data_IF_337533697308
#
_entry.id   IF_337533697308
#
_cell.length_a   1.000
_cell.length_b   1.000
_cell.length_c   1.000
_cell.angle_alpha   90.00
_cell.angle_beta   90.00
_cell.angle_gamma   90.00
#
_symmetry.space_group_name_H-M   'P 1'
#
loop_
_entity.id
_entity.type
_entity.pdbx_description
1 polymer ?
#
# COMPACT_ATOMS: atom_id res chain seq x y z
N UNK A 1 15.97 32.30 5.10
CA UNK A 1 16.20 32.15 3.40
C UNK A 1 17.75 32.08 3.59
N UNK A 2 18.34 31.25 2.49
CA UNK A 2 19.62 31.60 1.73
C UNK A 2 19.78 33.11 1.24
N UNK A 3 20.62 34.06 1.26
CA UNK A 3 20.76 35.20 1.57
C UNK A 3 21.14 35.27 -0.22
N UNK A 4 20.44 35.91 -1.30
CA UNK A 4 20.61 35.76 -3.18
C UNK A 4 21.80 36.08 -3.34
N UNK A 5 22.62 36.49 -2.84
CA UNK A 5 24.38 37.13 -2.82
C UNK A 5 24.99 37.42 -1.47
N UNK A 6 26.36 37.18 -1.37
CA UNK A 6 27.04 37.70 -0.25
C UNK A 6 26.54 39.28 0.16
N UNK A 7 26.28 39.43 1.43
CA UNK A 7 26.20 40.75 2.10
C UNK A 7 27.80 40.78 2.63
N UNK A 8 28.18 42.52 1.85
CA UNK A 8 29.30 42.59 2.65
C UNK A 8 28.97 44.22 3.28
N UNK A 9 29.05 44.04 4.90
CA UNK A 9 29.33 45.72 5.45
C UNK A 9 30.76 46.15 5.03
N UNK A 10 30.65 47.75 4.93
CA UNK A 10 32.31 48.34 5.25
C UNK A 10 31.72 49.44 5.77
N UNK A 11 32.66 49.69 6.60
CA UNK A 11 32.72 51.14 7.56
C UNK A 11 33.37 52.12 6.87
N UNK A 12 33.07 53.35 6.66
CA UNK A 12 33.79 54.47 6.26
C UNK A 12 33.55 55.47 7.30
N UNK A 13 34.92 55.62 7.75
CA UNK A 13 35.10 56.71 8.67
C UNK A 13 34.63 58.37 8.55
N UNK A 14 35.02 58.57 7.24
CA UNK A 14 34.65 60.13 6.78
C UNK A 14 33.51 60.44 7.09
N UNK A 15 32.29 59.24 6.58
CA UNK A 15 31.07 59.70 6.91
C UNK A 15 30.63 59.04 8.28
N UNK A 16 31.21 57.92 9.14
CA UNK A 16 31.03 57.83 10.19
C UNK A 16 29.57 56.68 10.24
N UNK A 17 29.57 55.75 9.23
CA UNK A 17 28.45 54.85 8.37
C UNK A 17 28.70 53.58 7.92
N UNK A 18 27.91 52.75 7.97
CA UNK A 18 28.41 51.70 7.24
C UNK A 18 27.75 51.31 5.89
N UNK A 19 28.53 51.31 5.21
CA UNK A 19 27.72 50.97 3.61
C UNK A 19 27.66 48.98 3.80
N UNK A 20 26.81 48.92 2.83
CA UNK A 20 25.83 47.63 2.62
C UNK A 20 25.94 47.45 1.21
N UNK A 21 26.79 46.62 0.63
CA UNK A 21 26.55 46.03 -0.75
C UNK A 21 26.14 44.62 -0.65
N UNK A 22 25.37 43.99 -1.95
CA UNK A 22 24.84 42.77 -2.05
C UNK A 22 23.67 42.27 -1.29
N UNK A 23 23.25 43.53 -0.94
CA UNK A 23 22.11 43.07 0.10
C UNK A 23 20.35 43.98 -0.85
N UNK A 24 19.25 42.43 -1.07
CA UNK A 24 18.30 42.36 -2.18
C UNK A 24 17.07 42.51 -0.75
N UNK A 25 16.16 43.30 -0.46
CA UNK A 25 16.28 44.64 -1.31
C UNK A 25 17.55 46.01 -0.68
N UNK A 26 18.14 46.66 -1.33
CA UNK A 26 19.26 47.71 -0.89
C UNK A 26 19.09 48.13 -0.08
N UNK A 27 20.25 47.98 0.88
CA UNK A 27 19.94 48.58 2.49
C UNK A 27 21.29 49.93 2.84
N UNK A 28 21.04 50.17 4.55
CA UNK A 28 22.00 51.30 4.07
C UNK A 28 22.31 52.86 3.17
N UNK A 29 22.79 53.61 3.67
CA UNK A 29 24.31 53.52 4.65
C UNK A 29 23.33 53.72 5.91
N UNK A 30 24.25 53.13 6.95
CA UNK A 30 23.66 53.29 8.74
C UNK A 30 24.52 53.72 9.48
N UNK A 31 24.23 55.00 10.02
CA UNK A 31 25.04 55.51 11.32
C UNK A 31 25.53 54.38 12.38
N UNK A 32 26.86 54.63 12.16
CA UNK A 32 27.90 53.97 13.16
C UNK A 32 27.76 54.35 14.61
N UNK A 33 26.83 53.25 15.57
CA UNK A 33 27.61 53.71 16.99
C UNK A 33 27.83 52.29 17.07
N UNK A 34 28.95 52.32 18.16
CA UNK A 34 29.04 50.95 19.19
C UNK A 34 28.01 50.61 19.98
N UNK A 35 27.87 49.46 19.97
CA UNK A 35 26.95 48.18 20.72
C UNK A 35 25.27 48.42 20.00
N UNK A 36 24.97 49.64 19.10
CA UNK A 36 24.10 49.50 18.22
C UNK A 36 23.88 48.19 18.18
N UNK A 37 22.15 47.79 17.68
CA UNK A 37 21.95 46.92 16.91
C UNK A 37 21.61 47.30 15.42
N UNK A 38 22.37 46.94 14.31
CA UNK A 38 21.52 46.53 13.17
C UNK A 38 20.82 45.93 12.77
N UNK A 39 19.51 46.15 12.21
CA UNK A 39 18.94 45.36 11.65
C UNK A 39 18.07 45.56 10.12
N UNK A 40 18.50 44.69 9.18
CA UNK A 40 17.86 44.60 7.74
C UNK A 40 17.42 43.67 7.23
N UNK A 41 17.00 43.47 6.15
CA UNK A 41 16.16 42.19 5.79
C UNK A 41 16.07 41.05 6.46
N UNK A 42 15.40 41.65 7.67
CA UNK A 42 15.26 40.16 8.86
C UNK A 42 16.60 40.07 9.22
N UNK A 43 17.84 40.37 8.63
CA UNK A 43 19.13 40.00 9.36
C UNK A 43 19.29 41.05 10.82
N UNK A 44 19.59 40.41 11.97
CA UNK A 44 20.21 41.31 13.27
C UNK A 44 21.29 41.03 13.80
N UNK A 45 22.05 41.91 13.71
CA UNK A 45 23.64 41.63 14.79
C UNK A 45 23.98 43.42 15.22
N UNK A 46 24.85 42.90 16.01
CA UNK A 46 25.33 44.48 16.84
C UNK A 46 26.63 44.49 16.40
N UNK A 47 27.38 45.51 16.36
CA UNK A 47 28.76 45.27 16.23
C UNK A 47 29.18 46.66 17.06
N UNK A 48 30.00 46.19 17.66
CA UNK A 48 30.90 47.11 18.99
C UNK A 48 32.25 47.10 18.56
N UNK A 49 32.59 48.41 19.47
CA UNK A 49 34.10 48.66 19.42
C UNK A 49 34.13 49.72 18.55
N UNK A 50 35.96 49.75 17.66
CA UNK A 50 36.24 50.90 17.37
C UNK A 50 36.55 50.73 15.51
N UNK A 51 35.86 50.53 14.33
CA UNK A 51 36.27 50.47 13.42
C UNK A 51 37.12 50.91 12.76
N UNK A 52 38.11 50.69 11.92
CA UNK A 52 39.26 51.40 11.34
C UNK A 52 38.86 51.40 9.73
N UNK A 53 38.85 52.74 9.20
CA UNK A 53 38.25 52.95 7.79
C UNK A 53 38.69 51.92 7.12
N UNK A 54 37.69 51.52 6.12
CA UNK A 54 37.66 50.37 5.04
C UNK A 54 37.37 48.92 5.90
N UNK A 55 37.20 49.10 6.85
CA UNK A 55 37.01 47.63 7.80
C UNK A 55 35.68 46.73 7.20
N UNK A 56 35.67 45.53 6.96
CA UNK A 56 35.00 44.59 6.15
C UNK A 56 34.31 43.59 6.65
N UNK A 57 33.40 43.22 6.94
CA UNK A 57 31.92 41.89 7.11
C UNK A 57 31.28 41.27 6.39
N UNK A 58 31.60 40.35 6.08
CA UNK A 58 30.78 39.69 4.74
C UNK A 58 30.09 38.42 5.32
N UNK A 59 29.10 38.66 5.15
CA UNK A 59 27.38 37.37 5.52
C UNK A 59 27.45 36.75 4.21
N UNK A 60 28.03 35.20 4.02
CA UNK A 60 28.06 34.70 3.01
C UNK A 60 26.72 33.01 3.46
N UNK A 61 26.47 32.81 2.43
CA UNK A 61 25.88 31.38 2.40
C UNK A 61 26.28 30.21 3.35
N UNK A 62 26.02 29.72 4.27
CA UNK A 62 26.90 28.10 4.61
C UNK A 62 26.72 27.13 3.49
N UNK A 63 28.14 27.02 2.45
CA UNK A 63 27.63 25.84 1.73
C UNK A 63 28.43 24.32 1.76
N UNK A 64 28.81 24.20 3.35
CA UNK A 64 29.79 23.48 3.41
C UNK A 64 29.42 23.37 5.12
N UNK A 65 28.37 23.49 5.39
CA UNK A 65 27.99 23.76 7.26
C UNK A 65 27.54 22.13 7.77
N UNK A 66 28.12 21.75 8.64
CA UNK A 66 27.87 21.23 9.70
C UNK A 66 26.32 21.59 10.05
N UNK A 67 25.45 20.31 10.43
CA UNK A 67 23.54 20.90 10.66
C UNK A 67 23.61 21.65 10.06
N UNK A 68 23.34 21.60 8.13
CA UNK A 68 22.57 22.06 7.35
C UNK A 68 21.44 21.27 7.01
N UNK A 69 20.29 21.43 6.88
CA UNK A 69 19.22 20.64 6.90
C UNK A 69 18.45 20.69 5.48
N UNK A 70 18.61 21.67 4.69
CA UNK A 70 18.69 21.77 3.39
C UNK A 70 18.01 20.81 2.14
N UNK A 71 19.17 19.94 2.19
CA UNK A 71 19.34 18.23 1.52
C UNK A 71 17.71 17.61 1.88
N UNK A 72 17.59 17.61 3.42
CA UNK A 72 16.44 16.59 4.33
C UNK A 72 15.21 17.66 4.23
N UNK A 73 15.33 18.77 3.99
CA UNK A 73 13.97 19.76 3.45
C UNK A 73 13.81 19.07 1.66
N UNK A 74 14.57 19.48 1.33
CA UNK A 74 14.43 19.55 -0.22
C UNK A 74 13.84 17.81 -0.84
N UNK A 75 14.31 16.74 -0.18
CA UNK A 75 13.63 15.12 0.17
C UNK A 75 11.71 15.47 0.43
N UNK A 76 11.92 16.31 1.24
CA UNK A 76 10.82 16.37 2.01
C UNK A 76 9.79 17.31 0.55
N UNK A 77 10.32 18.15 0.13
CA UNK A 77 9.19 18.94 -0.55
C UNK A 77 9.05 18.43 -1.86
N UNK A 78 10.18 17.19 -2.39
CA UNK A 78 9.60 15.98 -3.73
C UNK A 78 8.58 15.47 -3.21
N UNK A 79 7.70 15.18 -1.94
CA UNK A 79 7.06 14.77 -1.88
C UNK A 79 5.46 14.99 -2.25
N UNK A 80 5.55 16.63 -2.67
CA UNK A 80 4.33 17.36 -2.67
C UNK A 80 4.87 17.95 -4.30
N UNK A 81 5.93 18.00 -4.58
CA UNK A 81 6.51 18.64 -6.15
C UNK A 81 6.03 18.02 -7.39
N UNK A 82 5.68 18.72 -8.77
CA UNK A 82 4.86 17.37 -9.24
C UNK A 82 6.17 17.27 -10.40
N UNK A 83 7.11 16.56 -9.69
CA UNK A 83 8.08 15.86 -10.68
C UNK A 83 7.76 14.31 -11.17
N UNK A 84 6.88 14.04 -11.14
CA UNK A 84 6.25 12.51 -11.74
C UNK A 84 5.39 13.08 -12.98
N UNK A 85 5.09 12.20 -13.78
CA UNK A 85 4.20 12.32 -15.25
C UNK A 85 4.71 13.46 -16.05
N UNK A 86 5.60 13.59 -16.23
CA UNK A 86 6.16 14.74 -17.20
C UNK A 86 5.78 15.88 -16.78
N UNK A 87 5.92 16.29 -15.20
CA UNK A 87 5.22 17.25 -14.11
C UNK A 87 4.34 17.55 -14.21
N UNK A 88 2.97 16.37 -14.13
CA UNK A 88 1.64 16.91 -13.66
C UNK A 88 1.15 15.82 -12.62
N UNK A 89 2.52 15.08 -11.58
CA UNK A 89 1.90 14.04 -10.58
C UNK A 89 2.64 14.49 -9.41
N UNK A 90 2.43 14.29 -8.32
CA UNK A 90 3.38 14.15 -7.40
C UNK A 90 4.14 12.68 -6.48
N UNK A 91 4.45 12.69 -6.40
CA UNK A 91 5.23 10.67 -5.36
C UNK A 91 3.82 10.54 -4.29
N UNK A 92 3.19 11.76 -3.90
CA UNK A 92 1.69 11.43 -2.97
C UNK A 92 0.57 10.52 -4.15
N UNK A 93 0.74 11.50 -5.10
CA UNK A 93 -0.72 11.06 -6.09
C UNK A 93 -0.30 9.66 -6.76
N UNK A 94 0.39 9.62 -7.51
CA UNK A 94 1.32 8.17 -8.06
C UNK A 94 1.03 7.07 -6.67
N UNK A 95 2.08 6.98 -5.57
CA UNK A 95 1.82 6.16 -4.57
C UNK A 95 -0.04 6.14 -4.19
N UNK A 96 -0.67 6.47 -3.93
CA UNK A 96 -2.41 6.86 -3.75
C UNK A 96 -2.77 6.00 -4.98
N UNK A 97 -2.39 6.33 -5.98
CA UNK A 97 -2.87 5.21 -7.34
C UNK A 97 -2.30 4.02 -7.27
N UNK A 98 -1.22 3.67 -7.09
CA UNK A 98 -0.65 2.50 -6.89
C UNK A 98 -1.54 1.41 -5.74
N UNK A 99 -1.85 2.32 -4.76
CA UNK A 99 -2.50 1.67 -3.29
C UNK A 99 -4.08 1.43 -3.73
N UNK A 100 -4.44 2.04 -4.55
CA UNK A 100 -5.93 1.90 -5.01
C UNK A 100 -6.00 0.92 -6.19
N UNK A 101 -4.74 1.19 -7.25
CA UNK A 101 -5.22 -0.44 -8.05
C UNK A 101 -5.11 -1.98 -7.24
N UNK A 102 -3.98 -1.64 -6.42
CA UNK A 102 -3.85 -2.74 -5.17
C UNK A 102 -5.16 -2.80 -4.58
N UNK A 103 -5.73 -2.03 -4.23
CA UNK A 103 -7.32 -2.32 -3.72
C UNK A 103 -8.16 -2.90 -4.62
N UNK A 104 -8.51 -2.40 -5.54
CA UNK A 104 -9.71 -3.04 -6.59
C UNK A 104 -9.27 -4.06 -7.09
N UNK A 105 -7.81 -4.15 -7.39
CA UNK A 105 -7.51 -5.99 -8.00
C UNK A 105 -8.07 -6.89 -7.06
N UNK A 106 -7.31 -6.67 -5.50
CA UNK A 106 -8.06 -7.38 -4.79
C UNK A 106 -9.34 -7.86 -4.45
N UNK A 107 -10.24 -6.41 -4.20
CA UNK A 107 -11.66 -6.58 -4.52
C UNK A 107 -12.33 -8.08 -5.78
N UNK A 108 -11.98 -7.25 -6.92
CA UNK A 108 -12.21 -8.16 -7.93
C UNK A 108 -11.84 -9.61 -7.09
N UNK A 109 -10.49 -9.91 -7.36
CA UNK A 109 -10.14 -11.15 -6.60
C UNK A 109 -10.87 -11.89 -5.65
N UNK A 110 -11.11 -11.49 -4.82
CA UNK A 110 -12.49 -11.84 -3.44
C UNK A 110 -13.52 -12.34 -4.63
N UNK A 111 -14.58 -10.91 -5.32
CA UNK A 111 -15.04 -11.85 -6.00
C UNK A 111 -15.47 -12.59 -7.41
N UNK A 112 -14.03 -12.65 -8.12
CA UNK A 112 -14.08 -13.70 -8.49
C UNK A 112 -13.58 -15.14 -7.64
N UNK A 113 -13.24 -15.37 -6.68
CA UNK A 113 -12.76 -16.58 -5.82
C UNK A 113 -14.86 -17.01 -5.46
N UNK A 114 -15.15 -16.53 -5.28
CA UNK A 114 -16.94 -16.64 -4.12
C UNK A 114 -17.71 -16.74 -5.76
N UNK A 115 -17.47 -16.26 -6.82
CA UNK A 115 -18.19 -16.73 -7.62
C UNK A 115 -17.68 -18.43 -8.18
N UNK A 116 -16.41 -18.25 -8.56
CA UNK A 116 -15.94 -19.47 -9.00
C UNK A 116 -16.30 -20.91 -7.47
N UNK A 117 -16.41 -20.88 -6.60
CA UNK A 117 -16.48 -21.22 -4.93
C UNK A 117 -18.12 -21.82 -5.43
N UNK A 118 -18.76 -20.68 -5.75
CA UNK A 118 -20.32 -20.82 -6.08
C UNK A 118 -20.64 -21.56 -7.31
N UNK A 119 -19.79 -21.61 -8.52
CA UNK A 119 -19.46 -22.89 -9.45
C UNK A 119 -19.12 -23.91 -8.85
N UNK A 120 -18.28 -24.01 -8.32
CA UNK A 120 -17.42 -25.14 -7.93
C UNK A 120 -18.54 -26.13 -7.08
N UNK A 121 -19.35 -25.31 -6.04
CA UNK A 121 -20.33 -26.23 -5.48
C UNK A 121 -21.42 -26.71 -6.23
N UNK A 122 -21.77 -25.83 -6.89
CA UNK A 122 -22.92 -26.38 -7.62
C UNK A 122 -22.12 -27.32 -8.95
N UNK A 123 -21.24 -27.48 -9.75
CA UNK A 123 -20.47 -28.57 -10.24
C UNK A 123 -20.91 -29.63 -9.57
N UNK A 124 -20.32 -29.34 -8.30
CA UNK A 124 -20.52 -31.04 -7.47
C UNK A 124 -21.50 -31.72 -7.25
N UNK A 125 -22.95 -30.37 -6.85
CA UNK A 125 -24.00 -30.86 -6.57
C UNK A 125 -24.85 -31.69 -7.89
N UNK A 126 -24.48 -30.98 -8.93
CA UNK A 126 -25.09 -31.82 -10.31
C UNK A 126 -24.01 -33.13 -10.49
N UNK A 127 -22.80 -33.23 -9.84
CA UNK A 127 -21.51 -34.45 -10.08
C UNK A 127 -22.40 -35.53 -8.91
N UNK A 128 -22.91 -35.11 -7.86
CA UNK A 128 -23.93 -35.80 -7.12
C UNK A 128 -25.32 -36.27 -7.67
N UNK A 129 -26.18 -35.35 -8.42
CA UNK A 129 -27.22 -35.49 -8.53
C UNK A 129 -27.17 -37.05 -9.67
N UNK A 130 -26.41 -37.16 -10.67
CA UNK A 130 -25.97 -38.01 -11.53
C UNK A 130 -24.91 -39.39 -10.88
N UNK A 131 -24.15 -39.32 -10.58
CA UNK A 131 -23.19 -40.31 -9.72
C UNK A 131 -23.51 -40.47 -8.11
N UNK A 132 -24.27 -39.49 -7.56
CA UNK A 132 -24.45 -39.96 -5.64
C UNK A 132 -25.34 -41.06 -6.07
N UNK A 133 -25.37 -41.79 -4.87
CA UNK A 133 -25.76 -43.45 -5.27
C UNK A 133 -26.92 -42.83 -3.89
N UNK A 134 -28.53 -43.20 -3.95
CA UNK A 134 -29.31 -42.96 -2.72
C UNK A 134 -29.42 -44.35 -2.07
N UNK A 135 -28.81 -44.09 -0.92
CA UNK A 135 -28.35 -45.49 0.02
C UNK A 135 -30.04 -45.96 0.72
N UNK A 136 -30.75 -44.99 0.39
CA UNK A 136 -32.20 -46.01 0.52
C UNK A 136 -33.08 -46.08 -0.59
N UNK A 137 -32.77 -46.00 -1.76
CA UNK A 137 -33.42 -46.53 -2.92
C UNK A 137 -32.11 -48.01 -3.02
N UNK A 138 -30.98 -48.14 -2.87
CA UNK A 138 -29.98 -49.66 -2.72
C UNK A 138 -30.45 -50.00 -1.69
N UNK A 139 -31.06 -49.62 -0.41
CA UNK A 139 -31.77 -50.09 0.64
C UNK A 139 -32.86 -50.98 0.11
N UNK A 140 -33.68 -50.25 -0.39
CA UNK A 140 -35.20 -50.72 -0.57
C UNK A 140 -34.72 -52.18 -1.79
N UNK A 141 -33.89 -51.94 -2.54
CA UNK A 141 -33.56 -52.68 -3.78
C UNK A 141 -32.49 -54.14 -2.73
N UNK A 142 -31.92 -53.28 -1.86
CA UNK A 142 -31.24 -54.85 -1.18
C UNK A 142 -32.68 -55.57 -0.43
N UNK A 143 -33.17 -54.95 0.14
CA UNK A 143 -34.51 -55.91 1.00
C UNK A 143 -35.14 -56.47 -0.04
N UNK A 144 -35.57 -55.98 -1.20
CA UNK A 144 -36.11 -56.88 -2.33
C UNK A 144 -35.52 -58.15 -2.84
N UNK A 145 -34.21 -57.91 -2.89
CA UNK A 145 -33.13 -58.80 -3.07
C UNK A 145 -33.56 -59.88 -2.15
N UNK A 146 -33.13 -59.79 -1.20
CA UNK A 146 -33.35 -60.71 0.37
C UNK A 146 -34.66 -61.09 0.23
N UNK A 147 -35.48 -60.66 -0.25
CA UNK A 147 -37.12 -61.17 -0.49
C UNK A 147 -37.25 -62.20 -1.51
N UNK A 148 -36.56 -61.61 -2.72
CA UNK A 148 -36.65 -62.61 -4.02
C UNK A 148 -35.76 -63.71 -3.47
N UNK A 149 -34.67 -63.80 -2.85
CA UNK A 149 -33.75 -64.72 -2.42
C UNK A 149 -34.70 -66.02 -1.86
N UNK A 150 -35.06 -64.88 -0.76
CA UNK A 150 -35.73 -66.17 0.17
C UNK A 150 -37.11 -66.70 -0.35
N UNK A 151 -37.98 -65.71 -1.24
CA UNK A 151 -38.87 -66.48 -2.10
C UNK A 151 -38.48 -67.63 -3.07
N UNK A 152 -37.30 -67.48 -3.52
CA UNK A 152 -36.43 -68.65 -4.70
C UNK A 152 -36.35 -70.02 -3.58
N UNK A 153 -36.07 -69.80 -2.39
CA UNK A 153 -35.42 -70.86 -1.73
C UNK A 153 -36.36 -71.49 -1.11
N UNK A 154 -37.78 -70.57 -1.18
CA UNK A 154 -39.00 -71.43 -0.61
C UNK A 154 -39.43 -72.08 -1.85
N UNK A 155 -39.15 -71.80 -3.27
CA UNK A 155 -39.83 -72.36 -4.32
C UNK A 155 -39.15 -73.64 -4.66
N UNK A 156 -38.08 -73.70 -4.35
CA UNK A 156 -36.55 -74.87 -4.32
C UNK A 156 -37.40 -75.81 -3.24
N UNK A 157 -37.11 -75.84 -1.95
CA UNK A 157 -37.81 -76.33 -1.02
C UNK A 157 -39.36 -76.86 -1.37
N UNK A 158 -40.03 -76.01 -2.06
CA UNK A 158 -41.41 -76.94 -2.23
C UNK A 158 -41.32 -77.82 -3.89
N UNK A 159 -40.32 -77.26 -4.37
CA UNK A 159 -39.95 -78.51 -5.83
C UNK A 159 -38.93 -79.59 -4.88
N UNK A 160 -38.14 -79.51 -4.49
CA UNK A 160 -37.87 -80.59 -3.68
C UNK A 160 -39.03 -81.58 -2.73
N UNK A 161 -39.52 -81.31 -2.68
CA UNK A 161 -40.72 -81.65 -1.45
C UNK A 161 -41.93 -82.45 -2.51
N UNK A 162 -42.08 -82.17 -3.84
CA UNK A 162 -42.96 -82.47 -5.26
C UNK A 162 -42.25 -83.64 -5.48
N UNK A 163 -40.63 -83.40 -5.65
CA UNK A 163 -39.67 -84.13 -6.41
C UNK A 163 -39.61 -85.93 -5.76
N UNK A 164 -39.44 -85.46 -4.15
CA UNK A 164 -39.46 -86.61 -3.23
C UNK A 164 -40.81 -87.17 -3.44
N UNK A 165 -42.14 -86.80 -3.02
CA UNK A 165 -42.80 -86.99 -3.13
C UNK A 165 -43.30 -87.95 -4.60
N UNK A 166 -43.40 -87.56 -5.77
CA UNK A 166 -43.06 -88.41 -7.24
C UNK A 166 -42.20 -89.79 -6.86
N UNK A 167 -40.91 -89.88 -5.82
CA UNK A 167 -39.58 -90.90 -5.99
C UNK A 167 -40.85 -91.53 -5.17
N UNK A 168 -41.53 -91.25 -4.09
CA UNK A 168 -42.49 -91.92 -2.87
C UNK A 168 -43.06 -92.76 -3.74
N UNK A 169 -43.63 -91.77 -4.52
CA UNK A 169 -45.33 -92.53 -4.97
C UNK A 169 -44.77 -93.78 -6.22
N UNK A 170 -43.92 -93.36 -6.60
CA UNK A 170 -43.22 -94.76 -8.00
C UNK A 170 -42.19 -95.83 -7.20
N UNK A 171 -41.87 -95.45 -6.18
CA UNK A 171 -40.96 -96.77 -5.53
C UNK A 171 -41.69 -98.25 -4.70
N UNK A 172 -43.28 -97.95 -5.05
CA UNK A 172 -43.99 -98.85 -4.74
C UNK A 172 -44.33 -99.81 -5.96
#
# INVERSE_FOLDING_TARGET
>A
LPLPSDVTLTYDAATNEINVSGAVPAAGPFSYTSGATLAFNGLEFVMSGVPADGDVFTISNNVNGVSDNRNVLAIATMQTEKLLENGSSTYEDVYGQMVAEVGIKTGQSVIKKDAQSNLLDQARTAQQGYSGVNLDEEAADLIKFQQAYQAAAQVINAANTMFDSLLGAVRR
#
